data_IF_960453560075
#
_entry.id   IF_960453560075
#
_cell.length_a   1.000
_cell.length_b   1.000
_cell.length_c   1.000
_cell.angle_alpha   90.00
_cell.angle_beta   90.00
_cell.angle_gamma   90.00
#
_symmetry.space_group_name_H-M   'P 1'
#
loop_
_entity.id
_entity.type
_entity.pdbx_description
1 polymer ?
#
# COMPACT_ATOMS: atom_id res chain seq x y z
N UNK A 1 -75.45 -9.91 5.57
CA UNK A 1 -74.19 -9.00 5.28
C UNK A 1 -73.50 -9.31 5.78
N UNK A 2 -73.29 -9.32 7.26
CA UNK A 2 -72.04 -9.32 7.77
C UNK A 2 -71.20 -10.86 7.49
N UNK A 3 -71.59 -11.86 6.97
CA UNK A 3 -70.65 -12.93 6.79
C UNK A 3 -69.70 -12.82 5.55
N UNK A 4 -70.54 -12.02 4.36
CA UNK A 4 -69.42 -11.62 3.08
C UNK A 4 -68.50 -10.78 3.98
N UNK A 5 -68.72 -10.04 4.97
CA UNK A 5 -67.26 -9.33 5.57
C UNK A 5 -66.12 -9.86 6.03
N UNK A 6 -66.54 -11.04 6.65
CA UNK A 6 -65.36 -11.84 7.42
C UNK A 6 -64.67 -12.17 6.69
N UNK A 7 -65.25 -12.96 5.49
CA UNK A 7 -64.39 -13.75 4.16
C UNK A 7 -63.30 -12.37 3.30
N UNK A 8 -63.63 -11.46 3.58
CA UNK A 8 -62.99 -10.36 2.65
C UNK A 8 -62.01 -10.01 3.68
N UNK A 9 -62.33 -9.82 4.89
CA UNK A 9 -60.87 -9.39 5.76
C UNK A 9 -60.03 -10.60 6.10
N UNK A 10 -60.44 -11.96 6.28
CA UNK A 10 -59.59 -12.99 6.11
C UNK A 10 -58.38 -13.26 4.84
N UNK A 11 -59.38 -12.96 3.55
CA UNK A 11 -58.16 -12.51 2.94
C UNK A 11 -57.34 -11.41 2.85
N UNK A 12 -57.91 -10.39 2.94
CA UNK A 12 -56.16 -9.67 3.28
C UNK A 12 -55.30 -9.64 4.14
N UNK A 13 -56.45 -10.15 5.29
CA UNK A 13 -54.79 -10.80 6.21
C UNK A 13 -53.87 -11.71 5.45
N UNK A 14 -54.55 -12.58 5.03
CA UNK A 14 -53.33 -13.72 4.29
C UNK A 14 -52.39 -13.10 3.03
N UNK A 15 -53.01 -12.31 2.87
CA UNK A 15 -52.49 -11.45 1.57
C UNK A 15 -51.03 -10.49 2.42
N UNK A 16 -51.33 -9.90 3.28
CA UNK A 16 -50.76 -9.01 3.52
C UNK A 16 -49.27 -9.92 4.76
N UNK A 17 -49.86 -11.40 5.28
CA UNK A 17 -48.77 -11.46 5.69
C UNK A 17 -48.17 -12.46 4.84
N UNK A 18 -48.32 -12.66 3.51
CA UNK A 18 -47.70 -13.36 2.45
C UNK A 18 -46.23 -12.34 2.19
N UNK A 19 -47.28 -10.71 1.70
CA UNK A 19 -46.24 -9.73 1.56
C UNK A 19 -44.99 -8.78 2.33
N UNK A 20 -45.58 -9.17 3.79
CA UNK A 20 -44.46 -9.23 4.74
C UNK A 20 -43.52 -10.17 5.08
N UNK A 21 -43.24 -11.58 4.29
CA UNK A 21 -42.58 -12.53 4.55
C UNK A 21 -41.90 -12.41 3.32
N UNK A 22 -42.32 -12.23 1.93
CA UNK A 22 -41.68 -11.52 0.93
C UNK A 22 -40.61 -10.32 0.90
N UNK A 23 -40.83 -9.58 1.56
CA UNK A 23 -40.02 -8.24 2.20
C UNK A 23 -39.46 -8.57 3.05
N UNK A 24 -39.84 -9.00 4.19
CA UNK A 24 -38.41 -9.51 4.99
C UNK A 24 -37.01 -10.48 4.35
N UNK A 25 -37.64 -11.64 3.42
CA UNK A 25 -36.62 -12.03 3.02
C UNK A 25 -36.04 -11.75 1.97
N UNK A 26 -36.24 -10.85 1.19
CA UNK A 26 -35.65 -10.01 0.06
C UNK A 26 -34.89 -8.95 0.89
N UNK A 27 -35.12 -8.41 1.99
CA UNK A 27 -34.38 -7.99 3.47
C UNK A 27 -32.99 -8.16 3.92
N UNK A 28 -33.45 -9.57 4.27
CA UNK A 28 -32.16 -10.29 4.85
C UNK A 28 -31.07 -10.74 3.42
N UNK A 29 -31.67 -11.43 2.46
CA UNK A 29 -30.92 -11.35 1.49
C UNK A 29 -29.88 -10.30 0.57
N UNK A 30 -30.52 -8.76 0.78
CA UNK A 30 -29.90 -8.03 0.53
C UNK A 30 -29.25 -7.02 1.32
N UNK A 31 -29.91 -6.69 2.37
CA UNK A 31 -29.51 -5.95 2.70
C UNK A 31 -28.02 -5.81 3.62
N UNK A 32 -27.48 -6.70 4.03
CA UNK A 32 -25.76 -6.44 4.10
C UNK A 32 -24.91 -6.98 3.09
N UNK A 33 -24.93 -7.56 2.02
CA UNK A 33 -24.47 -7.87 0.68
C UNK A 33 -24.30 -6.36 0.20
N UNK A 34 -25.55 -5.87 -0.24
CA UNK A 34 -25.24 -4.52 -1.07
C UNK A 34 -24.61 -3.45 0.03
N UNK A 35 -25.12 -3.25 0.57
CA UNK A 35 -24.30 -2.00 1.62
C UNK A 35 -22.44 -2.27 1.40
N UNK A 36 -21.56 -3.46 1.78
CA UNK A 36 -20.84 -4.14 1.42
C UNK A 36 -19.84 -3.62 0.07
N UNK A 37 -20.92 -4.27 -1.04
CA UNK A 37 -20.56 -4.31 -2.21
C UNK A 37 -20.63 -2.63 -2.52
N UNK A 38 -21.01 -1.86 -2.55
CA UNK A 38 -21.15 -0.63 -2.71
C UNK A 38 -19.62 0.27 -1.67
N UNK A 39 -19.57 0.12 -1.08
CA UNK A 39 -18.54 0.67 0.09
C UNK A 39 -17.68 0.07 -0.90
N UNK A 40 -16.93 -1.44 -1.46
CA UNK A 40 -15.91 -2.05 -1.61
C UNK A 40 -15.70 -1.30 -3.42
N UNK A 41 -16.63 -1.16 -3.95
CA UNK A 41 -16.82 -0.18 -5.26
C UNK A 41 -16.62 0.95 -5.06
N UNK A 42 -16.27 1.82 -4.17
CA UNK A 42 -16.75 3.46 -3.84
C UNK A 42 -14.85 2.89 -3.42
N UNK A 43 -14.36 2.25 -2.78
CA UNK A 43 -13.13 2.52 -2.14
C UNK A 43 -12.14 2.18 -3.73
N UNK A 44 -12.70 1.27 -3.83
CA UNK A 44 -12.12 0.54 -5.62
C UNK A 44 -12.33 1.85 -6.60
N UNK A 45 -13.32 2.51 -6.70
CA UNK A 45 -13.10 3.68 -8.15
C UNK A 45 -12.02 4.74 -7.38
N UNK A 46 -11.83 5.55 -5.64
CA UNK A 46 -11.50 6.16 -5.34
C UNK A 46 -9.50 6.12 -5.60
N UNK A 47 -9.16 4.76 -5.29
CA UNK A 47 -7.95 4.34 -5.41
C UNK A 47 -7.34 4.50 -6.98
N UNK A 48 -8.43 4.16 -7.81
CA UNK A 48 -8.41 3.92 -9.33
C UNK A 48 -8.15 5.48 -9.94
N UNK A 49 -9.05 5.94 -9.38
CA UNK A 49 -8.68 7.63 -9.68
C UNK A 49 -7.83 8.23 -9.00
N UNK A 50 -7.40 8.63 -7.71
CA UNK A 50 -5.98 8.50 -7.14
C UNK A 50 -4.68 7.71 -8.07
N UNK A 51 -4.48 6.78 -8.50
CA UNK A 51 -3.60 6.12 -9.54
C UNK A 51 -3.69 6.93 -10.64
N UNK A 52 -4.68 7.36 -11.57
CA UNK A 52 -4.87 8.03 -12.79
C UNK A 52 -3.92 9.40 -12.44
N UNK A 53 -4.73 10.21 -11.14
CA UNK A 53 -4.27 11.38 -10.86
C UNK A 53 -2.13 11.61 -10.76
N UNK A 54 -1.98 10.35 -10.01
CA UNK A 54 -0.19 10.00 -9.73
C UNK A 54 0.54 10.14 -11.51
N UNK A 55 -0.15 9.33 -11.96
CA UNK A 55 -0.13 9.35 -13.25
C UNK A 55 0.43 10.48 -14.47
N UNK A 56 -0.95 10.83 -14.44
CA UNK A 56 -1.29 12.36 -14.49
C UNK A 56 0.13 13.37 -14.04
N UNK A 57 0.02 13.30 -12.76
CA UNK A 57 1.08 14.33 -12.21
C UNK A 57 2.34 13.93 -12.39
N UNK A 58 2.54 12.79 -12.51
CA UNK A 58 4.39 11.96 -13.18
C UNK A 58 4.50 12.98 -14.48
N UNK A 59 3.70 12.52 -15.26
CA UNK A 59 3.67 13.24 -16.80
C UNK A 59 4.00 14.56 -16.80
N UNK A 60 3.14 15.36 -16.14
CA UNK A 60 3.06 16.91 -16.06
C UNK A 60 4.39 17.11 -15.54
N UNK A 61 4.89 16.52 -14.88
CA UNK A 61 6.18 16.59 -13.75
C UNK A 61 7.62 16.57 -14.76
N UNK A 62 7.62 15.42 -15.64
CA UNK A 62 8.41 15.55 -16.50
C UNK A 62 8.61 16.32 -17.17
N UNK A 63 7.17 17.07 -17.86
CA UNK A 63 7.09 18.09 -18.86
C UNK A 63 7.53 19.51 -18.69
N UNK A 64 7.19 19.76 -17.10
CA UNK A 64 7.46 20.91 -16.71
C UNK A 64 9.47 21.03 -16.70
N UNK A 65 9.85 19.59 -16.36
CA UNK A 65 11.52 19.46 -16.13
C UNK A 65 12.19 19.30 -17.63
N UNK A 66 11.35 18.78 -19.11
CA UNK A 66 11.89 19.34 -19.88
C UNK A 66 11.85 21.27 -20.45
N UNK A 67 10.94 21.68 -19.68
CA UNK A 67 11.21 22.77 -20.01
C UNK A 67 11.56 23.93 -19.09
N UNK A 68 12.53 23.17 -18.14
CA UNK A 68 13.40 23.88 -17.16
C UNK A 68 14.74 23.86 -17.87
N UNK A 69 15.33 25.20 -18.22
CA UNK A 69 17.23 24.84 -17.74
C UNK A 69 17.68 24.57 -17.08
N UNK A 70 17.71 24.36 -15.69
CA UNK A 70 17.84 24.32 -14.43
C UNK A 70 17.02 23.20 -13.38
N UNK A 71 17.30 21.97 -13.43
CA UNK A 71 16.21 21.08 -12.26
C UNK A 71 16.25 21.62 -11.12
N UNK A 72 15.14 22.29 -10.35
CA UNK A 72 14.72 22.18 -9.27
C UNK A 72 15.33 21.03 -8.44
N UNK A 73 15.76 20.85 -7.06
CA UNK A 73 16.01 20.14 -6.26
C UNK A 73 14.47 19.27 -5.34
N UNK A 74 13.56 20.06 -5.72
CA UNK A 74 12.41 19.38 -5.26
C UNK A 74 11.07 20.19 -6.07
N UNK A 75 10.06 19.65 -6.27
CA UNK A 75 9.06 20.28 -6.93
C UNK A 75 7.80 19.90 -6.21
N UNK A 76 6.66 21.16 -5.58
CA UNK A 76 5.36 20.85 -4.99
C UNK A 76 4.65 20.53 -6.40
N UNK A 77 3.36 19.90 -6.13
CA UNK A 77 2.35 19.58 -6.95
C UNK A 77 1.77 20.52 -7.04
N UNK A 78 1.37 21.97 -5.96
CA UNK A 78 0.98 23.06 -6.41
C UNK A 78 1.86 23.97 -7.34
N UNK A 79 3.14 23.63 -7.34
CA UNK A 79 3.95 24.47 -8.42
C UNK A 79 3.71 24.20 -9.91
N UNK A 80 3.09 22.82 -10.22
CA UNK A 80 2.76 22.65 -11.23
C UNK A 80 1.23 22.87 -11.57
N UNK A 81 0.28 23.27 -10.34
CA UNK A 81 -0.77 24.00 -10.82
C UNK A 81 -0.67 25.47 -10.92
N UNK A 82 -0.01 25.89 -10.38
CA UNK A 82 0.30 27.16 -10.39
C UNK A 82 0.77 27.95 -11.55
N UNK A 83 2.16 26.94 -12.17
CA UNK A 83 2.37 27.35 -13.71
C UNK A 83 1.34 26.63 -14.63
N UNK A 84 0.60 25.90 -14.59
CA UNK A 84 -0.79 25.63 -15.61
C UNK A 84 0.05 24.36 -16.13
N UNK A 85 0.90 23.49 -15.70
CA UNK A 85 0.99 21.74 -16.04
C UNK A 85 0.15 21.22 -15.38
N UNK A 86 -0.65 21.52 -14.26
CA UNK A 86 -1.90 20.72 -13.84
C UNK A 86 -3.25 21.44 -13.68
N UNK A 87 -3.96 20.36 -13.83
CA UNK A 87 -5.12 21.08 -13.65
C UNK A 87 -5.14 20.82 -11.81
N UNK A 88 -6.32 21.81 -11.00
CA UNK A 88 -6.24 21.93 -9.58
C UNK A 88 -7.24 20.92 -9.40
N UNK A 89 -8.21 19.92 -10.02
CA UNK A 89 -9.08 18.94 -10.11
C UNK A 89 -7.96 17.48 -9.80
N UNK A 90 -6.83 17.63 -9.91
CA UNK A 90 -6.17 16.23 -10.40
C UNK A 90 -5.01 16.51 -9.59
N UNK A 91 -4.47 17.62 -9.05
CA UNK A 91 -3.62 18.03 -7.67
C UNK A 91 -4.40 17.41 -6.38
N UNK A 92 -5.72 17.11 -6.56
CA UNK A 92 -5.80 16.53 -5.10
C UNK A 92 -6.69 14.96 -5.34
N UNK A 93 -6.08 14.05 -3.87
CA UNK A 93 -6.33 12.89 -3.98
C UNK A 93 -8.13 12.73 -3.43
N UNK A 94 -8.63 11.87 -3.98
CA UNK A 94 -10.16 11.63 -3.83
C UNK A 94 -10.41 11.36 -2.10
N UNK A 95 -9.55 10.42 -1.75
CA UNK A 95 -9.37 10.42 -0.29
C UNK A 95 -8.86 11.09 0.77
N UNK A 96 -8.59 12.34 0.19
CA UNK A 96 -7.56 13.24 1.08
C UNK A 96 -6.41 13.53 1.05
N UNK A 97 -5.95 12.37 0.39
CA UNK A 97 -4.45 12.57 0.92
C UNK A 97 -3.79 13.73 0.21
N UNK A 98 -2.53 13.22 0.61
CA UNK A 98 -1.47 14.87 -0.40
C UNK A 98 -0.91 13.56 -1.40
N UNK A 99 -0.09 14.65 -2.69
CA UNK A 99 0.69 13.84 -3.28
C UNK A 99 2.36 14.47 -2.91
N UNK A 100 3.00 13.50 -3.42
CA UNK A 100 4.65 14.35 -2.94
C UNK A 100 5.57 13.79 -4.42
N UNK A 101 6.28 14.41 -5.02
CA UNK A 101 7.48 14.44 -6.05
C UNK A 101 8.53 14.07 -5.84
N UNK A 102 9.03 12.95 -5.56
CA UNK A 102 10.34 12.33 -5.25
C UNK A 102 11.06 12.83 -6.88
N UNK A 103 12.36 13.19 -7.09
CA UNK A 103 13.08 13.67 -8.06
C UNK A 103 14.77 13.08 -8.11
N UNK A 104 15.33 12.50 -9.09
CA UNK A 104 16.31 12.22 -9.25
C UNK A 104 17.23 13.03 -10.10
N UNK A 105 17.97 13.85 -8.77
CA UNK A 105 19.16 14.89 -9.42
C UNK A 105 19.85 14.92 -9.89
N UNK A 106 20.86 13.91 -9.85
CA UNK A 106 21.83 13.23 -10.57
C UNK A 106 21.68 13.08 -12.10
N UNK A 107 20.46 12.25 -12.05
CA UNK A 107 19.98 11.33 -13.39
C UNK A 107 19.42 12.40 -14.01
N UNK A 108 18.51 13.47 -14.02
CA UNK A 108 17.70 14.57 -14.01
C UNK A 108 16.40 14.11 -14.48
N UNK A 109 15.85 13.24 -13.73
CA UNK A 109 14.35 12.73 -14.07
C UNK A 109 13.54 12.61 -12.90
N UNK A 110 11.98 12.93 -13.04
CA UNK A 110 10.93 12.02 -11.33
C UNK A 110 11.47 10.87 -11.40
N UNK A 111 11.66 10.91 -10.31
CA UNK A 111 11.88 9.62 -9.84
C UNK A 111 10.37 8.27 -9.33
N UNK A 112 9.74 8.81 -8.87
CA UNK A 112 7.91 8.46 -8.30
C UNK A 112 7.44 9.66 -8.03
N UNK A 113 6.17 9.41 -8.01
CA UNK A 113 5.16 9.99 -7.15
C UNK A 113 4.38 9.58 -6.49
N UNK A 114 4.05 9.58 -5.00
CA UNK A 114 3.15 9.03 -4.38
C UNK A 114 2.05 9.67 -3.54
N UNK A 115 1.05 8.78 -3.32
CA UNK A 115 0.05 9.36 -2.42
C UNK A 115 0.02 8.98 -1.33
N UNK A 116 -0.25 9.58 0.03
CA UNK A 116 -0.47 9.42 1.40
C UNK A 116 -1.15 8.07 2.00
N UNK A 117 -1.77 8.47 0.96
CA UNK A 117 -3.50 7.10 1.30
C UNK A 117 -3.10 5.96 0.02
N UNK A 118 -2.78 6.07 -0.77
CA UNK A 118 -2.56 4.84 -1.95
C UNK A 118 -1.57 4.54 -2.48
N UNK A 119 -0.51 4.87 -1.95
CA UNK A 119 0.66 4.61 -2.62
C UNK A 119 1.07 5.74 -4.03
N UNK A 120 2.07 4.74 -4.75
CA UNK A 120 2.53 5.05 -5.93
C UNK A 120 1.54 3.89 -7.07
N UNK A 121 1.22 4.01 -8.03
CA UNK A 121 1.22 2.71 -8.76
C UNK A 121 1.85 2.50 -9.46
N UNK A 122 3.00 3.43 -9.31
CA UNK A 122 4.51 3.46 -10.31
C UNK A 122 5.60 2.89 -8.97
N UNK A 123 5.29 2.64 -7.95
CA UNK A 123 5.85 1.55 -6.87
C UNK A 123 6.03 0.29 -8.04
N UNK A 124 6.97 -0.14 -8.82
CA UNK A 124 7.28 -1.12 -9.90
C UNK A 124 7.06 -2.45 -9.24
N UNK A 125 6.32 -2.47 -8.13
CA UNK A 125 6.44 -3.60 -7.30
C UNK A 125 4.87 -4.01 -6.82
N UNK A 126 4.60 -5.25 -7.13
CA UNK A 126 3.71 -5.69 -6.36
C UNK A 126 3.27 -5.53 -4.99
N UNK A 127 1.82 -5.29 -4.71
CA UNK A 127 1.33 -5.62 -2.99
C UNK A 127 2.19 -6.83 -2.52
N UNK A 128 1.99 -8.28 -3.10
CA UNK A 128 2.88 -9.32 -2.79
C UNK A 128 4.34 -9.42 -2.51
N UNK A 129 4.98 -8.16 -3.61
CA UNK A 129 6.50 -8.47 -3.28
C UNK A 129 6.77 -7.67 -2.68
N UNK A 130 6.21 -6.27 -2.08
CA UNK A 130 6.46 -5.85 -0.72
C UNK A 130 6.17 -6.11 0.62
N UNK A 131 5.41 -6.66 0.32
CA UNK A 131 4.86 -7.49 1.53
C UNK A 131 5.88 -8.91 2.05
N UNK A 132 6.48 -9.66 0.60
CA UNK A 132 7.53 -10.81 1.01
C UNK A 132 8.78 -9.89 1.18
N UNK A 133 8.82 -9.02 0.94
CA UNK A 133 10.16 -8.26 1.04
C UNK A 133 10.50 -8.05 2.66
N UNK A 134 9.62 -7.54 3.22
CA UNK A 134 9.47 -7.33 4.16
C UNK A 134 9.30 -8.18 5.69
N UNK A 135 8.58 -9.23 5.02
CA UNK A 135 8.55 -10.66 5.76
C UNK A 135 9.73 -10.98 6.03
N UNK A 136 10.69 -11.08 5.05
CA UNK A 136 12.15 -11.65 4.73
C UNK A 136 12.99 -10.64 5.65
N UNK A 137 12.82 -9.22 5.66
CA UNK A 137 13.32 -8.07 6.44
C UNK A 137 13.12 -8.91 8.28
N UNK A 138 11.63 -9.11 8.64
CA UNK A 138 11.52 -9.36 9.85
C UNK A 138 12.35 -11.00 9.99
N UNK A 139 12.49 -11.56 9.17
CA UNK A 139 12.88 -13.48 9.45
C UNK A 139 14.41 -12.81 9.51
N UNK A 140 15.23 -12.11 8.57
CA UNK A 140 16.85 -11.64 8.78
C UNK A 140 16.89 -11.38 10.63
N UNK A 141 16.40 -10.32 10.61
CA UNK A 141 16.31 -9.45 11.74
C UNK A 141 16.40 -10.52 13.54
N UNK A 142 14.78 -11.17 13.19
CA UNK A 142 15.04 -12.73 14.42
C UNK A 142 16.30 -13.59 13.87
N UNK A 143 16.75 -13.88 12.77
CA UNK A 143 17.53 -14.82 13.02
C UNK A 143 19.37 -13.97 13.30
N UNK A 144 19.12 -12.92 13.13
CA UNK A 144 19.97 -12.01 13.46
C UNK A 144 20.40 -12.16 15.33
N UNK A 145 19.40 -11.36 16.01
CA UNK A 145 18.73 -12.06 17.45
C UNK A 145 19.04 -12.84 18.07
N UNK A 146 18.76 -13.71 17.34
CA UNK A 146 18.85 -15.65 17.83
C UNK A 146 20.26 -15.64 17.79
N UNK A 147 21.10 -15.11 16.90
CA UNK A 147 22.75 -15.81 16.89
C UNK A 147 23.46 -15.31 17.70
N UNK A 148 22.94 -14.00 17.49
CA UNK A 148 23.24 -12.81 18.72
C UNK A 148 23.56 -13.45 20.03
N UNK A 149 22.18 -13.70 20.54
CA UNK A 149 22.16 -14.15 21.73
C UNK A 149 23.21 -15.92 22.11
N UNK A 150 22.99 -16.52 20.95
CA UNK A 150 23.44 -17.92 21.40
C UNK A 150 25.11 -18.31 21.21
N UNK A 151 25.79 -16.95 20.36
CA UNK A 151 27.35 -16.88 19.94
C UNK A 151 27.74 -16.45 20.99
N UNK A 152 27.44 -15.49 21.91
CA UNK A 152 28.19 -14.74 22.99
C UNK A 152 28.98 -13.43 22.12
N UNK A 153 29.50 -13.37 21.05
CA UNK A 153 29.60 -12.48 20.46
C UNK A 153 29.08 -12.24 19.26
N UNK A 154 29.28 -10.63 19.45
CA UNK A 154 27.98 -9.80 18.45
C UNK A 154 28.20 -10.32 17.12
N UNK A 155 27.64 -10.52 16.17
CA UNK A 155 28.22 -10.11 14.57
C UNK A 155 28.50 -9.07 14.37
N UNK A 156 29.63 -8.93 13.72
CA UNK A 156 30.76 -7.87 13.26
C UNK A 156 29.40 -7.30 12.07
N UNK A 157 29.37 -5.68 12.51
CA UNK A 157 28.61 -4.64 11.94
C UNK A 157 28.90 -4.79 10.51
N UNK A 158 28.12 -5.47 9.46
CA UNK A 158 27.61 -5.56 8.46
C UNK A 158 28.30 -4.35 7.21
N UNK A 159 28.74 -3.34 7.31
CA UNK A 159 29.05 -2.35 6.68
C UNK A 159 30.18 -2.61 6.03
N UNK A 160 31.01 -4.06 5.32
CA UNK A 160 31.68 -4.23 4.87
C UNK A 160 32.33 -5.44 4.39
N UNK A 161 31.10 -5.88 4.38
CA UNK A 161 31.05 -7.42 3.64
C UNK A 161 29.81 -7.83 2.63
N UNK A 162 29.95 -8.21 1.78
CA UNK A 162 29.01 -8.74 0.82
C UNK A 162 27.86 -9.51 1.23
N UNK A 163 27.08 -8.73 1.23
CA UNK A 163 25.92 -8.97 1.91
C UNK A 163 25.37 -10.67 1.95
N UNK A 164 25.58 -11.39 1.01
CA UNK A 164 25.64 -12.63 0.62
C UNK A 164 26.37 -12.55 1.49
N UNK A 165 27.43 -13.01 2.68
CA UNK A 165 28.25 -14.19 3.09
C UNK A 165 27.64 -14.22 4.61
N UNK A 166 26.91 -12.93 5.28
CA UNK A 166 26.39 -13.27 6.45
C UNK A 166 25.04 -13.99 6.38
N UNK A 167 23.90 -13.74 5.33
CA UNK A 167 22.74 -14.91 5.36
C UNK A 167 23.26 -15.79 4.92
N UNK A 168 24.38 -16.16 4.29
CA UNK A 168 24.68 -17.79 4.00
C UNK A 168 24.99 -18.51 5.52
N UNK A 169 26.03 -17.70 6.34
CA UNK A 169 26.17 -17.93 7.37
C UNK A 169 24.84 -18.57 8.37
N UNK A 170 23.78 -17.34 8.11
CA UNK A 170 22.82 -17.87 8.93
C UNK A 170 22.19 -18.66 8.67
N UNK A 171 21.88 -18.97 7.50
CA UNK A 171 21.25 -20.40 6.93
C UNK A 171 21.96 -21.75 6.95
N UNK A 172 23.27 -21.31 7.08
CA UNK A 172 24.07 -22.68 7.31
C UNK A 172 24.53 -22.98 8.18
N UNK A 173 23.90 -22.13 9.50
CA UNK A 173 23.68 -22.53 11.34
C UNK A 173 22.52 -22.87 11.29
N UNK A 174 21.36 -22.83 10.50
CA UNK A 174 20.40 -22.78 11.01
C UNK A 174 19.01 -21.54 10.86
N UNK A 175 19.51 -20.55 11.49
CA UNK A 175 18.66 -19.51 12.06
C UNK A 175 18.19 -19.06 10.78
N UNK A 176 18.64 -19.54 9.27
CA UNK A 176 17.33 -18.82 8.17
C UNK A 176 16.57 -20.38 7.80
N UNK A 177 15.66 -20.62 7.06
CA UNK A 177 15.17 -21.67 6.32
C UNK A 177 15.74 -21.77 5.06
N UNK A 178 15.86 -20.79 4.52
CA UNK A 178 16.23 -20.02 3.03
C UNK A 178 17.12 -18.69 2.72
N UNK A 179 17.90 -18.82 1.65
CA UNK A 179 18.76 -17.53 2.03
C UNK A 179 17.80 -16.37 1.50
N UNK A 180 17.13 -15.04 1.97
CA UNK A 180 16.40 -14.35 1.42
C UNK A 180 16.81 -13.66 0.54
N UNK A 181 15.43 -13.98 -0.81
CA UNK A 181 15.85 -12.75 -2.00
C UNK A 181 14.87 -11.40 -2.12
N UNK A 182 15.37 -10.40 -2.43
CA UNK A 182 14.18 -9.26 -2.69
C UNK A 182 13.66 -9.72 -3.97
N UNK A 183 12.39 -9.92 -4.68
CA UNK A 183 11.89 -10.27 -5.94
C UNK A 183 12.00 -8.97 -6.56
N UNK A 184 12.25 -7.78 -6.10
CA UNK A 184 12.30 -6.38 -6.83
C UNK A 184 13.80 -6.45 -6.78
N UNK A 185 14.66 -7.19 -6.93
CA UNK A 185 16.07 -7.35 -7.10
C UNK A 185 16.74 -6.56 -5.94
N UNK A 186 16.00 -5.99 -4.79
CA UNK A 186 17.02 -5.53 -3.95
C UNK A 186 17.72 -6.30 -3.18
N UNK A 187 19.14 -5.54 -2.60
CA UNK A 187 20.06 -6.35 -1.88
C UNK A 187 19.75 -5.84 -0.45
N UNK A 188 19.56 -6.92 0.46
CA UNK A 188 19.18 -6.38 2.24
C UNK A 188 20.78 -6.79 2.83
N UNK A 189 20.97 -4.76 3.45
CA UNK A 189 21.52 -4.22 4.10
C UNK A 189 21.53 -4.39 5.65
N UNK A 190 22.15 -4.88 6.88
CA UNK A 190 21.96 -4.01 8.18
C UNK A 190 22.73 -2.68 8.01
N UNK A 191 21.82 -2.01 8.35
CA UNK A 191 22.42 -1.34 9.31
C UNK A 191 23.28 -0.98 11.19
N UNK A 192 24.48 -0.57 11.38
CA UNK A 192 25.12 -1.10 12.26
C UNK A 192 24.17 0.60 12.96
N UNK A 193 24.82 0.43 14.39
CA UNK A 193 25.00 -0.60 15.36
C UNK A 193 24.43 -0.89 16.76
N UNK A 194 23.43 -0.54 16.45
CA UNK A 194 22.64 -0.80 17.94
C UNK A 194 20.83 -1.12 18.05
N UNK A 195 20.11 -1.39 17.02
CA UNK A 195 18.92 -2.00 16.88
C UNK A 195 18.82 -3.28 15.86
N UNK A 196 20.44 -3.84 15.44
CA UNK A 196 20.04 -5.07 14.26
C UNK A 196 18.96 -4.59 13.38
N UNK A 197 18.41 -3.14 12.68
CA UNK A 197 17.60 -2.94 11.49
C UNK A 197 18.15 -3.37 10.35
N UNK A 198 17.73 -4.04 9.62
CA UNK A 198 17.16 -4.35 8.23
C UNK A 198 17.05 -3.30 7.23
N UNK A 199 17.64 -3.06 6.23
CA UNK A 199 16.73 -2.23 5.22
C UNK A 199 17.28 -3.27 3.90
N UNK A 200 15.90 -3.09 3.11
CA UNK A 200 16.55 -3.43 1.45
C UNK A 200 16.98 -2.02 0.83
N UNK A 201 17.62 -1.78 -0.04
CA UNK A 201 17.89 -0.95 -1.19
C UNK A 201 16.62 -0.76 -1.80
N UNK A 202 15.87 -1.63 -2.48
CA UNK A 202 14.44 -1.30 -2.89
C UNK A 202 13.46 -0.76 -2.82
N UNK A 203 13.15 -1.42 -0.64
CA UNK A 203 11.68 -1.41 -0.29
C UNK A 203 12.54 -0.60 1.14
N UNK A 204 13.12 -0.04 1.26
CA UNK A 204 13.83 0.46 2.35
C UNK A 204 13.28 -0.35 3.84
N UNK A 205 12.99 0.55 5.12
CA UNK A 205 12.17 -0.08 6.16
C UNK A 205 10.78 -0.56 6.34
N UNK A 206 10.52 -1.70 7.00
CA UNK A 206 9.22 -1.39 6.85
C UNK A 206 8.76 -0.47 7.67
N UNK A 207 7.83 0.29 7.16
CA UNK A 207 7.53 1.39 8.27
C UNK A 207 7.35 0.99 9.45
N UNK A 208 8.01 1.53 10.52
CA UNK A 208 8.37 1.51 12.06
C UNK A 208 7.09 0.82 12.73
N UNK A 209 7.08 -0.02 13.36
CA UNK A 209 5.93 -0.60 14.33
C UNK A 209 6.04 0.00 14.85
N UNK A 210 4.08 0.96 14.94
CA UNK A 210 4.35 1.83 15.72
C UNK A 210 4.22 0.88 17.54
N UNK A 211 5.06 1.29 17.89
CA UNK A 211 5.12 0.71 19.79
C UNK A 211 3.49 0.98 19.86
N UNK A 212 2.88 0.19 20.07
CA UNK A 212 1.64 -0.09 20.50
C UNK A 212 1.32 -1.44 21.82
#
# INVERSE_FOLDING_TARGET
>A
MQIKKKHIIQGLIEVFIILTIISTFIYMANGESIFVIIKKSRKYKTKKECHSNISEIYSRAEIYYMDLKEMPKEIEVEELVNKGYLEKKRSKCPSKGTYSIEINVEKKYVDTVWCSEHASPFDRWSVKEKELCFSNIDAIEKAIELYNKEQKEKIPPLAHYNNTSVFTELYQKGYLTEIPRCLGNGEYSNILSENNTVKCSKHGEPSAKTND
#
